data_IF_868068366605
#
_entry.id   IF_868068366605
#
_cell.length_a   1.000
_cell.length_b   1.000
_cell.length_c   1.000
_cell.angle_alpha   90.00
_cell.angle_beta   90.00
_cell.angle_gamma   90.00
#
_symmetry.space_group_name_H-M   'P 1'
#
loop_
_entity.id
_entity.type
_entity.pdbx_description
1 polymer ?
#
# COMPACT_ATOMS: atom_id res chain seq x y z
N UNK A 1 -37.44 43.61 -5.64
CA UNK A 1 -37.52 42.68 -4.58
C UNK A 1 -36.91 41.92 -5.82
N UNK A 2 -36.00 40.90 -5.91
CA UNK A 2 -35.11 39.75 -6.33
C UNK A 2 -34.00 39.99 -6.35
N UNK A 3 -33.60 39.22 -4.82
CA UNK A 3 -32.45 38.73 -4.54
C UNK A 3 -32.25 37.15 -5.02
N UNK A 4 -31.39 36.85 -6.14
CA UNK A 4 -31.25 35.39 -6.86
C UNK A 4 -30.32 35.24 -5.95
N UNK A 5 -30.00 33.51 -4.99
CA UNK A 5 -29.49 33.10 -4.39
C UNK A 5 -28.50 32.17 -5.39
N UNK A 6 -26.99 32.51 -5.59
CA UNK A 6 -26.55 31.44 -6.30
C UNK A 6 -25.44 30.73 -5.24
N UNK A 7 -25.85 30.21 -4.07
CA UNK A 7 -24.88 29.45 -3.64
C UNK A 7 -25.08 28.07 -3.10
N UNK A 8 -24.39 27.09 -3.96
CA UNK A 8 -24.82 25.36 -4.30
C UNK A 8 -24.02 24.85 -5.28
N UNK A 9 -22.41 25.43 -5.51
CA UNK A 9 -21.93 24.50 -6.54
C UNK A 9 -20.73 23.95 -6.24
N UNK A 10 -19.71 24.02 -5.13
CA UNK A 10 -18.98 23.29 -4.55
C UNK A 10 -19.14 22.15 -3.65
N UNK A 11 -19.83 22.49 -2.58
CA UNK A 11 -20.24 21.11 -1.72
C UNK A 11 -21.70 20.72 -2.33
N UNK A 12 -22.23 20.99 -2.96
CA UNK A 12 -22.89 19.94 -3.91
C UNK A 12 -22.09 18.91 -4.97
N UNK A 13 -20.83 19.29 -5.67
CA UNK A 13 -20.02 18.41 -6.57
C UNK A 13 -19.17 17.48 -5.87
N UNK A 14 -18.82 18.20 -4.61
CA UNK A 14 -17.92 17.16 -3.43
C UNK A 14 -18.81 16.01 -2.37
N UNK A 15 -19.80 16.49 -2.28
CA UNK A 15 -20.97 15.18 -1.79
C UNK A 15 -21.43 14.34 -3.26
N UNK A 16 -21.47 14.35 -4.56
CA UNK A 16 -21.79 13.96 -5.52
C UNK A 16 -20.30 12.97 -5.87
N UNK A 17 -19.01 13.81 -6.01
CA UNK A 17 -17.44 13.13 -5.64
C UNK A 17 -17.68 11.93 -4.10
N UNK A 18 -17.94 11.74 -3.42
CA UNK A 18 -18.27 11.17 -2.21
C UNK A 18 -18.82 10.15 -2.67
N UNK A 19 -20.09 10.39 -3.05
CA UNK A 19 -21.43 9.38 -3.24
C UNK A 19 -20.81 8.58 -4.57
N UNK A 20 -20.02 9.15 -5.41
CA UNK A 20 -19.47 8.31 -6.91
C UNK A 20 -18.30 7.56 -6.43
N UNK A 21 -17.68 7.55 -4.99
CA UNK A 21 -16.46 6.78 -4.70
C UNK A 21 -17.37 6.08 -3.61
N UNK A 22 -18.18 6.25 -3.02
CA UNK A 22 -18.20 5.50 -1.84
C UNK A 22 -19.54 4.29 -2.64
N UNK A 23 -21.03 4.88 -3.34
CA UNK A 23 -21.51 3.87 -3.61
C UNK A 23 -22.08 3.66 -4.87
N UNK A 24 -20.72 4.07 -5.94
CA UNK A 24 -21.36 4.10 -7.49
C UNK A 24 -20.13 2.64 -7.63
N UNK A 25 -19.50 1.90 -7.02
CA UNK A 25 -18.19 1.13 -6.69
C UNK A 25 -18.15 -0.25 -6.13
N UNK A 26 -18.33 -1.19 -7.21
CA UNK A 26 -18.07 -2.50 -6.55
C UNK A 26 -17.25 -2.46 -5.52
N UNK A 27 -17.64 -2.82 -4.64
CA UNK A 27 -16.77 -3.22 -3.16
C UNK A 27 -15.83 -4.23 -3.43
N UNK A 28 -15.98 -5.20 -4.10
CA UNK A 28 -14.97 -6.25 -4.12
C UNK A 28 -13.65 -6.39 -5.48
N UNK A 29 -14.65 -5.56 -6.77
CA UNK A 29 -13.22 -5.10 -7.90
C UNK A 29 -12.85 -3.77 -7.89
N UNK A 30 -13.79 -3.00 -7.09
CA UNK A 30 -13.27 -1.21 -6.97
C UNK A 30 -13.54 -1.03 -8.60
N UNK A 31 -14.01 -1.31 -9.26
CA UNK A 31 -14.51 -0.63 -10.16
C UNK A 31 -16.39 0.12 -10.43
N UNK A 32 -16.64 1.12 -11.03
CA UNK A 32 -17.50 1.92 -10.96
C UNK A 32 -18.82 0.97 -11.76
N UNK A 33 -19.54 0.94 -11.16
CA UNK A 33 -20.75 -0.06 -11.73
C UNK A 33 -21.52 0.83 -12.92
N UNK A 34 -21.97 -0.28 -13.53
CA UNK A 34 -22.53 0.31 -15.32
C UNK A 34 -24.23 0.02 -15.40
N UNK A 35 -24.84 0.25 -16.20
CA UNK A 35 -26.18 -0.18 -17.12
C UNK A 35 -26.26 -1.31 -17.11
N UNK A 36 -25.18 -2.02 -18.14
CA UNK A 36 -24.83 -3.27 -18.73
C UNK A 36 -24.13 -3.86 -18.62
N UNK A 37 -24.22 -5.47 -18.51
CA UNK A 37 -22.64 -6.70 -18.64
C UNK A 37 -22.00 -6.88 -17.44
N UNK A 38 -20.93 -7.10 -17.13
CA UNK A 38 -20.32 -7.19 -16.19
C UNK A 38 -20.39 -6.70 -15.40
N UNK A 39 -20.51 -5.43 -15.16
CA UNK A 39 -20.20 -3.82 -14.10
C UNK A 39 -21.94 -3.43 -13.65
N UNK A 40 -23.00 -4.92 -14.19
CA UNK A 40 -24.65 -4.12 -13.59
C UNK A 40 -24.48 -4.51 -12.36
N UNK A 41 -24.68 -3.78 -11.64
CA UNK A 41 -24.67 -4.04 -9.44
C UNK A 41 -25.97 -5.05 -9.69
N UNK A 42 -25.38 -6.24 -8.50
CA UNK A 42 -26.56 -7.45 -7.91
C UNK A 42 -26.32 -6.99 -6.94
N UNK A 43 -28.03 -6.84 -6.06
CA UNK A 43 -27.71 -7.48 -5.21
C UNK A 43 -27.89 -8.72 -4.36
N UNK A 44 -27.16 -9.43 -3.39
CA UNK A 44 -26.68 -10.68 -2.60
C UNK A 44 -28.12 -10.92 -1.66
N UNK A 45 -28.73 -11.87 -1.80
CA UNK A 45 -30.16 -12.27 -0.34
C UNK A 45 -29.77 -11.13 0.52
N UNK A 46 -28.37 -11.03 0.82
CA UNK A 46 -28.23 -10.27 2.06
C UNK A 46 -28.59 -9.31 2.01
N UNK A 47 -28.63 -8.62 1.23
CA UNK A 47 -28.65 -6.74 0.65
C UNK A 47 -27.40 -6.44 0.52
N UNK A 48 -26.50 -6.79 0.46
CA UNK A 48 -24.70 -6.20 -0.08
C UNK A 48 -24.85 -6.15 -1.79
N UNK A 49 -24.29 -5.15 -2.19
CA UNK A 49 -24.18 -5.00 -3.89
C UNK A 49 -22.59 -5.10 -4.43
N UNK A 50 -22.52 -6.41 -5.19
CA UNK A 50 -21.72 -6.38 -6.12
C UNK A 50 -21.98 -6.03 -7.38
N UNK A 51 -20.77 -6.32 -8.08
CA UNK A 51 -21.22 -6.21 -9.86
C UNK A 51 -21.29 -7.57 -10.30
N UNK A 52 -22.10 -7.73 -11.22
CA UNK A 52 -22.81 -8.84 -12.25
C UNK A 52 -21.12 -10.02 -12.75
N UNK A 53 -20.47 -9.43 -12.94
CA UNK A 53 -19.02 -9.62 -12.69
C UNK A 53 -18.19 -10.83 -11.51
N UNK A 54 -17.96 -9.80 -10.69
CA UNK A 54 -18.25 -10.59 -9.08
C UNK A 54 -19.37 -11.69 -8.65
N UNK A 55 -20.38 -11.49 -9.24
CA UNK A 55 -21.29 -12.28 -8.82
C UNK A 55 -20.56 -14.10 -9.11
N UNK A 56 -20.08 -13.84 -10.72
CA UNK A 56 -19.86 -14.88 -11.32
C UNK A 56 -18.29 -15.49 -10.96
N UNK A 57 -17.39 -14.31 -11.02
CA UNK A 57 -16.03 -14.93 -10.30
C UNK A 57 -16.54 -15.54 -8.76
N UNK A 58 -17.05 -14.65 -7.91
CA UNK A 58 -17.41 -15.46 -6.70
C UNK A 58 -17.76 -16.55 -6.58
N UNK A 59 -18.74 -17.25 -7.38
CA UNK A 59 -19.59 -18.49 -7.52
C UNK A 59 -19.01 -19.67 -8.03
N UNK A 60 -19.28 -20.36 -7.19
CA UNK A 60 -18.60 -22.01 -7.40
C UNK A 60 -18.97 -22.36 -8.93
N UNK A 61 -18.19 -22.40 -10.04
CA UNK A 61 -18.52 -22.80 -11.16
C UNK A 61 -19.50 -23.74 -11.78
N UNK A 62 -19.58 -24.67 -11.15
CA UNK A 62 -20.88 -25.93 -10.91
C UNK A 62 -21.89 -25.77 -10.06
N UNK A 63 -21.89 -25.86 -9.15
CA UNK A 63 -22.71 -25.52 -7.97
C UNK A 63 -23.58 -24.46 -7.93
N UNK A 64 -22.92 -23.23 -8.27
CA UNK A 64 -23.00 -21.44 -7.77
C UNK A 64 -23.38 -21.13 -6.70
N UNK A 65 -22.67 -22.00 -6.04
CA UNK A 65 -23.10 -21.92 -4.02
C UNK A 65 -21.81 -20.16 -4.21
N UNK A 66 -22.31 -19.10 -3.81
CA UNK A 66 -21.35 -18.23 -2.90
C UNK A 66 -21.86 -18.01 -1.78
N UNK A 67 -20.47 -17.04 -1.30
CA UNK A 67 -20.72 -16.41 0.17
C UNK A 67 -20.88 -15.32 -0.64
N UNK A 68 -21.45 -14.81 0.69
CA UNK A 68 -21.50 -13.02 0.93
C UNK A 68 -19.64 -12.45 1.09
N UNK A 69 -18.94 -12.10 0.24
CA UNK A 69 -18.19 -11.67 1.01
C UNK A 69 -17.89 -10.67 2.01
N UNK A 70 -19.05 -9.91 2.30
CA UNK A 70 -18.94 -8.73 3.43
C UNK A 70 -19.37 -9.68 4.69
N UNK A 71 -20.44 -10.28 4.54
CA UNK A 71 -21.31 -10.98 5.45
C UNK A 71 -20.80 -12.72 5.71
N UNK A 72 -20.41 -13.59 4.89
CA UNK A 72 -19.88 -14.74 4.98
C UNK A 72 -21.96 -15.49 5.12
N UNK A 73 -22.72 -14.64 4.67
CA UNK A 73 -24.05 -15.40 4.44
C UNK A 73 -24.01 -16.26 3.03
N UNK A 74 -24.41 -17.24 3.04
CA UNK A 74 -24.32 -18.56 2.09
C UNK A 74 -25.70 -17.70 1.10
N UNK A 75 -25.23 -18.16 -0.51
CA UNK A 75 -26.51 -17.82 -1.39
C UNK A 75 -25.77 -18.23 -2.68
N UNK A 76 -26.72 -18.71 -3.52
CA UNK A 76 -26.43 -19.01 -5.13
C UNK A 76 -26.16 -17.70 -5.79
N UNK A 77 -25.92 -17.87 -6.63
CA UNK A 77 -25.56 -16.82 -7.99
C UNK A 77 -26.78 -16.63 -8.82
N UNK A 78 -27.73 -17.49 -9.09
CA UNK A 78 -29.09 -17.46 -9.39
C UNK A 78 -30.14 -16.32 -8.68
N UNK A 79 -29.38 -16.39 -6.98
CA UNK A 79 -30.86 -15.73 -5.87
C UNK A 79 -30.16 -14.18 -6.21
N UNK A 80 -29.39 -13.74 -6.86
CA UNK A 80 -28.93 -12.13 -7.09
C UNK A 80 -30.08 -11.27 -7.82
N UNK A 81 -30.01 -10.10 -7.44
CA UNK A 81 -31.14 -9.46 -8.12
C UNK A 81 -30.57 -8.04 -8.57
N UNK A 82 -31.08 -7.48 -9.59
CA UNK A 82 -30.53 -6.17 -10.10
C UNK A 82 -31.09 -4.86 -9.01
N UNK A 83 -30.13 -3.92 -8.78
CA UNK A 83 -30.03 -3.32 -7.72
C UNK A 83 -30.24 -2.10 -8.14
N UNK A 84 -31.63 -2.13 -8.10
CA UNK A 84 -32.39 -0.47 -8.99
C UNK A 84 -32.28 0.71 -8.42
N UNK A 85 -31.80 0.64 -7.33
CA UNK A 85 -31.07 1.73 -6.28
C UNK A 85 -30.15 2.55 -6.77
N UNK A 86 -28.98 1.84 -7.02
CA UNK A 86 -28.00 1.93 -7.81
C UNK A 86 -28.07 2.15 -9.38
N UNK A 87 -28.82 1.84 -9.88
CA UNK A 87 -28.84 1.91 -11.45
C UNK A 87 -29.47 3.16 -11.69
N UNK A 88 -30.82 3.59 -11.17
CA UNK A 88 -31.23 4.61 -11.03
C UNK A 88 -30.42 6.30 -10.51
N UNK A 89 -29.37 5.78 -9.42
CA UNK A 89 -28.72 7.11 -9.28
C UNK A 89 -27.28 7.41 -10.44
N UNK A 90 -27.12 5.79 -11.52
CA UNK A 90 -26.50 5.79 -12.30
C UNK A 90 -26.92 6.55 -13.29
N UNK A 91 -28.19 6.57 -13.71
CA UNK A 91 -29.39 7.43 -14.11
C UNK A 91 -29.10 8.98 -14.01
N UNK A 92 -29.83 9.21 -12.41
CA UNK A 92 -29.84 10.69 -12.63
C UNK A 92 -28.02 11.27 -12.62
N UNK A 93 -27.12 10.74 -11.85
CA UNK A 93 -25.52 11.28 -12.06
C UNK A 93 -25.11 11.26 -13.91
N UNK A 94 -25.86 10.86 -14.40
CA UNK A 94 -25.50 10.56 -16.06
C UNK A 94 -26.22 11.65 -16.82
N UNK A 95 -27.35 11.76 -16.11
CA UNK A 95 -28.08 13.33 -17.01
C UNK A 95 -27.64 14.62 -16.11
N UNK A 96 -26.93 14.93 -15.46
CA UNK A 96 -25.94 15.65 -14.86
C UNK A 96 -25.02 16.02 -15.35
N UNK A 97 -24.24 15.02 -16.25
CA UNK A 97 -23.00 15.14 -16.40
C UNK A 97 -22.52 15.55 -18.32
N UNK A 98 -24.18 15.76 -18.90
CA UNK A 98 -24.11 16.10 -20.38
C UNK A 98 -23.11 17.00 -20.44
N UNK A 99 -21.86 17.31 -20.25
CA UNK A 99 -20.66 18.69 -20.90
C UNK A 99 -19.37 18.18 -20.59
N UNK A 100 -18.81 18.33 -21.74
CA UNK A 100 -17.51 18.17 -22.50
C UNK A 100 -16.73 16.70 -22.55
N UNK A 101 -15.89 17.01 -23.70
CA UNK A 101 -15.38 15.44 -24.45
C UNK A 101 -14.28 15.01 -23.68
N UNK A 102 -13.89 13.94 -24.45
CA UNK A 102 -12.88 12.77 -24.36
C UNK A 102 -11.71 13.34 -24.80
N UNK A 103 -10.67 13.88 -23.92
CA UNK A 103 -9.29 14.51 -24.47
C UNK A 103 -8.36 13.36 -24.31
N UNK A 104 -8.19 12.44 -25.40
CA UNK A 104 -6.91 11.58 -25.72
C UNK A 104 -6.40 12.47 -26.05
N UNK A 105 -4.72 12.49 -25.19
CA UNK A 105 -3.44 11.99 -25.56
C UNK A 105 -2.37 12.29 -24.48
N UNK A 106 -1.64 11.24 -24.53
CA UNK A 106 -0.58 10.82 -23.70
C UNK A 106 0.94 12.10 -24.30
N UNK A 107 1.23 12.28 -23.14
CA UNK A 107 2.89 12.66 -23.01
C UNK A 107 3.97 11.83 -23.10
N UNK A 108 4.78 11.37 -23.96
CA UNK A 108 5.85 10.50 -23.98
C UNK A 108 6.54 11.15 -22.88
N UNK A 109 6.61 10.48 -21.72
CA UNK A 109 7.96 10.38 -20.70
C UNK A 109 8.72 9.09 -20.80
N UNK A 110 10.32 9.44 -20.84
CA UNK A 110 11.60 8.47 -21.47
C UNK A 110 11.42 7.33 -20.36
N UNK A 111 12.26 6.06 -20.54
CA UNK A 111 12.38 5.27 -20.42
C UNK A 111 12.72 4.60 -18.65
N UNK A 112 11.83 4.20 -17.91
CA UNK A 112 11.79 3.01 -16.90
C UNK A 112 11.20 2.46 -16.68
N UNK A 113 11.23 1.58 -17.45
CA UNK A 113 9.78 0.70 -17.40
C UNK A 113 9.91 -0.60 -16.15
N UNK A 114 8.77 0.01 -15.25
CA UNK A 114 8.83 -1.33 -14.30
C UNK A 114 8.34 -2.97 -14.57
N UNK A 115 8.69 -3.44 -14.90
CA UNK A 115 8.14 -5.03 -15.05
C UNK A 115 8.06 -5.91 -13.76
N UNK A 116 6.44 -5.89 -14.04
CA UNK A 116 5.62 -6.75 -12.64
C UNK A 116 6.26 -8.29 -13.30
N UNK A 117 7.02 -8.89 -12.39
CA UNK A 117 7.35 -10.47 -12.62
C UNK A 117 6.64 -11.40 -12.32
N UNK A 118 5.76 -11.22 -10.98
CA UNK A 118 5.43 -12.18 -9.89
C UNK A 118 3.76 -11.29 -9.10
N UNK A 119 3.08 -11.64 -9.48
CA UNK A 119 1.61 -11.38 -8.56
C UNK A 119 1.05 -12.46 -7.61
N UNK A 120 1.35 -12.15 -6.43
CA UNK A 120 1.44 -12.78 -5.41
C UNK A 120 -0.20 -12.96 -4.58
N UNK A 121 -0.75 -13.98 -4.60
CA UNK A 121 -2.20 -14.20 -4.09
C UNK A 121 -3.52 -14.14 -5.26
N UNK A 122 -3.43 -15.29 -5.12
CA UNK A 122 -5.62 -15.08 -5.82
C UNK A 122 -6.53 -15.06 -5.20
N UNK A 123 -7.57 -14.74 -5.68
CA UNK A 123 -8.93 -14.39 -4.79
C UNK A 123 -8.92 -15.67 -3.57
N UNK A 124 -9.14 -15.22 -2.67
CA UNK A 124 -9.28 -15.90 -1.37
C UNK A 124 -8.20 -16.62 -0.50
N UNK A 125 -6.59 -16.69 -0.92
CA UNK A 125 -5.50 -17.16 -0.15
C UNK A 125 -4.96 -16.41 0.80
N UNK A 126 -5.68 -14.85 0.50
CA UNK A 126 -4.82 -13.65 1.30
C UNK A 126 -5.65 -12.88 1.70
N UNK A 127 -5.89 -12.62 3.13
CA UNK A 127 -6.99 -11.91 3.96
C UNK A 127 -6.64 -10.34 3.66
N UNK A 128 -6.76 -9.82 3.62
CA UNK A 128 -6.47 -8.00 4.21
C UNK A 128 -4.96 -7.78 4.48
N UNK A 129 -3.86 -8.66 3.30
CA UNK A 129 -2.74 -8.08 3.21
C UNK A 129 -2.04 -6.91 3.93
N UNK A 130 -0.78 -6.97 4.64
CA UNK A 130 -0.67 -5.46 5.61
C UNK A 130 0.92 -5.05 5.38
N UNK A 131 1.55 -6.08 5.07
CA UNK A 131 3.09 -5.92 4.90
C UNK A 131 3.56 -7.24 4.26
N UNK A 132 4.59 -7.31 3.53
CA UNK A 132 5.52 -8.32 3.02
C UNK A 132 7.01 -7.84 2.83
N UNK A 133 7.22 -8.90 2.65
CA UNK A 133 9.46 -8.92 2.83
C UNK A 133 9.64 -9.71 1.92
N UNK A 134 10.87 -9.72 1.20
CA UNK A 134 12.03 -11.33 0.47
C UNK A 134 12.63 -11.49 2.09
N UNK A 135 12.62 -13.04 1.83
CA UNK A 135 14.06 -13.81 2.37
C UNK A 135 15.27 -13.63 1.35
N UNK A 136 16.02 -12.78 2.06
CA UNK A 136 17.45 -12.32 0.68
C UNK A 136 18.22 -14.02 0.78
N UNK A 137 17.99 -15.01 1.48
CA UNK A 137 18.64 -16.72 1.27
C UNK A 137 18.03 -17.23 0.29
N UNK A 138 16.49 -17.20 0.85
CA UNK A 138 15.73 -18.22 0.01
C UNK A 138 14.68 -18.01 -1.56
N UNK A 139 14.94 -16.12 -1.25
CA UNK A 139 14.41 -15.75 -2.75
C UNK A 139 12.64 -16.23 -2.59
N UNK A 140 12.12 -16.21 -1.22
CA UNK A 140 10.43 -16.40 -0.62
C UNK A 140 10.35 -15.63 -0.13
N UNK A 141 8.84 -14.70 -0.87
CA UNK A 141 7.94 -13.71 -0.09
C UNK A 141 7.36 -14.14 1.44
N UNK A 142 7.60 -13.50 2.05
CA UNK A 142 6.63 -13.46 3.49
C UNK A 142 6.01 -12.40 3.15
N UNK A 143 4.30 -13.04 3.70
CA UNK A 143 3.18 -12.12 3.40
C UNK A 143 2.76 -11.92 4.71
N UNK A 144 2.36 -10.93 5.46
CA UNK A 144 1.22 -10.89 6.71
C UNK A 144 0.42 -10.22 6.43
N UNK A 145 -0.70 -11.01 6.95
CA UNK A 145 -2.57 -10.59 6.61
C UNK A 145 -3.05 -11.23 7.51
N UNK A 146 -4.29 -10.57 7.78
CA UNK A 146 -5.73 -11.09 8.69
C UNK A 146 -6.18 -12.29 8.44
N UNK A 147 -5.21 -13.32 8.18
CA UNK A 147 -5.93 -14.71 8.28
C UNK A 147 -6.02 -15.68 9.43
N UNK A 148 -6.23 -16.63 9.48
CA UNK A 148 -6.14 -17.53 10.84
C UNK A 148 -4.72 -17.43 10.89
N UNK A 149 -3.77 -18.34 10.06
CA UNK A 149 -2.91 -18.46 10.17
C UNK A 149 -2.09 -16.55 9.68
N UNK A 150 -1.50 -16.07 10.46
CA UNK A 150 -1.38 -14.54 9.99
C UNK A 150 -0.24 -14.28 9.34
N UNK A 151 0.94 -15.17 9.17
CA UNK A 151 1.81 -15.01 8.24
C UNK A 151 2.16 -15.81 7.45
N UNK A 152 2.06 -15.84 5.94
CA UNK A 152 2.20 -16.92 4.98
C UNK A 152 3.60 -16.50 3.96
N UNK A 153 4.03 -17.44 3.93
CA UNK A 153 5.18 -18.04 2.89
C UNK A 153 4.91 -18.35 1.49
N UNK A 154 5.59 -17.82 0.55
CA UNK A 154 5.43 -18.09 -0.88
C UNK A 154 6.59 -18.09 -1.67
N UNK A 155 6.89 -19.09 -2.01
CA UNK A 155 7.61 -19.34 -3.31
C UNK A 155 7.71 -18.56 -4.16
N UNK A 156 8.62 -18.03 -5.19
CA UNK A 156 9.28 -17.95 -6.02
C UNK A 156 7.67 -17.89 -7.85
N UNK A 157 7.72 -18.85 -7.42
CA UNK A 157 6.45 -19.86 -8.15
C UNK A 157 5.02 -19.43 -8.15
N UNK A 158 4.82 -18.84 -6.70
CA UNK A 158 3.53 -18.61 -6.14
C UNK A 158 3.05 -19.24 -5.02
N UNK A 159 3.19 -20.68 -5.13
CA UNK A 159 2.53 -21.49 -4.90
C UNK A 159 3.06 -21.17 -2.73
N UNK A 160 2.20 -21.71 -2.24
CA UNK A 160 1.98 -21.17 -0.74
C UNK A 160 2.85 -22.30 -0.03
N UNK A 161 3.83 -22.25 0.37
CA UNK A 161 5.01 -22.82 1.02
C UNK A 161 4.79 -23.28 2.62
N UNK A 162 4.87 -21.89 2.98
CA UNK A 162 4.37 -22.55 4.71
C UNK A 162 3.48 -21.24 5.41
N UNK A 163 2.68 -21.65 6.44
CA UNK A 163 1.78 -20.51 7.24
C UNK A 163 2.08 -20.51 8.81
N UNK A 164 1.74 -19.67 9.69
CA UNK A 164 2.18 -19.99 11.05
C UNK A 164 1.95 -18.17 11.30
N UNK A 165 1.79 -18.42 13.17
CA UNK A 165 1.78 -17.15 13.45
C UNK A 165 -0.05 -17.37 13.81
N UNK A 166 -0.68 -17.94 14.59
CA UNK A 166 -2.15 -17.96 15.14
C UNK A 166 -2.46 -16.75 14.95
N UNK A 167 -3.90 -16.14 15.25
CA UNK A 167 -4.66 -15.29 15.23
C UNK A 167 -4.84 -15.79 16.66
N UNK A 168 -4.85 -14.63 17.90
CA UNK A 168 -5.82 -15.00 18.73
C UNK A 168 -5.26 -14.17 20.30
N UNK A 169 -4.96 -13.93 21.53
CA UNK A 169 -4.40 -13.20 22.46
C UNK A 169 -3.71 -13.75 23.31
N UNK A 170 -3.27 -15.02 22.73
CA UNK A 170 -1.96 -15.95 23.41
C UNK A 170 -0.95 -14.68 23.48
N UNK A 171 0.30 -14.70 24.35
CA UNK A 171 1.36 -13.78 24.07
C UNK A 171 2.15 -14.19 22.95
N UNK A 172 2.11 -15.34 22.50
CA UNK A 172 2.75 -15.85 21.14
C UNK A 172 2.32 -15.46 19.59
N UNK A 173 0.99 -15.45 19.88
CA UNK A 173 -0.27 -15.19 18.83
C UNK A 173 0.02 -13.87 17.74
N UNK A 174 -0.23 -13.72 17.50
CA UNK A 174 -0.25 -12.47 16.39
C UNK A 174 -1.90 -11.56 16.54
N UNK A 175 -2.03 -10.84 16.90
CA UNK A 175 -3.18 -10.02 17.06
C UNK A 175 -3.94 -9.31 15.73
N UNK A 176 -2.91 -8.26 15.74
CA UNK A 176 -2.92 -7.19 14.44
C UNK A 176 -1.60 -6.89 13.98
N UNK A 177 -0.97 -7.77 13.22
CA UNK A 177 0.61 -7.57 11.86
C UNK A 177 -0.44 -6.22 11.50
N UNK A 178 0.90 -5.52 11.24
CA UNK A 178 0.74 -4.43 10.72
C UNK A 178 2.20 -3.69 9.61
N UNK A 179 3.20 -4.79 9.64
CA UNK A 179 4.00 -5.17 8.56
C UNK A 179 5.26 -6.28 8.91
N UNK A 180 6.18 -6.53 7.92
CA UNK A 180 6.55 -7.81 8.44
C UNK A 180 8.38 -7.64 7.33
N UNK A 181 9.16 -8.05 8.23
CA UNK A 181 10.47 -8.23 7.60
C UNK A 181 11.27 -9.49 8.03
N UNK A 182 12.24 -9.77 6.79
CA UNK A 182 13.27 -11.19 6.83
C UNK A 182 14.67 -10.65 7.14
N UNK A 183 15.15 -11.25 8.06
CA UNK A 183 16.35 -11.10 8.55
C UNK A 183 17.52 -11.64 7.73
N UNK A 184 18.81 -11.01 7.91
CA UNK A 184 19.75 -12.18 6.77
C UNK A 184 20.19 -13.50 7.22
N UNK A 185 19.14 -13.92 8.44
CA UNK A 185 19.25 -15.25 9.13
C UNK A 185 18.27 -15.58 8.72
N UNK A 186 17.24 -15.38 8.19
CA UNK A 186 15.80 -15.91 8.01
C UNK A 186 15.03 -15.70 9.58
N UNK A 187 15.06 -15.24 10.17
CA UNK A 187 14.64 -14.58 11.06
C UNK A 187 13.25 -13.72 10.69
N UNK A 188 11.44 -14.13 10.64
CA UNK A 188 10.69 -13.38 10.34
C UNK A 188 10.02 -12.75 11.46
N UNK A 189 10.49 -11.09 10.85
CA UNK A 189 10.09 -9.88 12.33
C UNK A 189 8.34 -9.46 12.07
N UNK A 190 7.82 -9.30 13.16
CA UNK A 190 6.27 -8.76 12.88
C UNK A 190 6.30 -7.52 13.86
N UNK A 191 5.68 -6.50 13.32
CA UNK A 191 4.87 -5.71 14.35
C UNK A 191 3.84 -5.57 14.22
N UNK A 192 3.15 -6.25 15.44
CA UNK A 192 1.88 -6.27 16.07
C UNK A 192 1.14 -5.26 16.89
N UNK A 193 0.36 -4.67 16.32
CA UNK A 193 -0.33 -2.97 16.65
C UNK A 193 -1.48 -3.94 17.94
N UNK A 194 -1.95 -4.31 17.67
CA UNK A 194 -2.49 -5.26 18.48
C UNK A 194 -2.27 -5.53 19.66
N UNK A 195 -1.12 -6.02 19.94
CA UNK A 195 -0.07 -6.18 21.29
C UNK A 195 0.95 -5.14 21.67
N UNK A 196 0.88 -4.07 21.20
CA UNK A 196 2.17 -3.31 20.52
C UNK A 196 3.34 -3.91 20.94
N UNK A 197 3.46 -4.97 20.23
CA UNK A 197 5.05 -5.68 20.27
C UNK A 197 5.59 -6.10 19.20
N UNK A 198 6.62 -6.42 19.21
CA UNK A 198 7.36 -6.98 17.74
C UNK A 198 7.66 -8.36 17.74
N UNK A 199 7.50 -9.33 17.47
CA UNK A 199 7.31 -11.14 17.24
C UNK A 199 8.00 -11.13 16.20
N UNK A 200 8.99 -12.00 16.54
CA UNK A 200 10.20 -12.62 15.80
C UNK A 200 9.88 -14.37 16.08
N UNK A 201 10.41 -14.78 14.38
CA UNK A 201 10.04 -15.82 14.05
C UNK A 201 11.19 -16.55 13.75
N UNK A 202 11.71 -17.50 13.57
CA UNK A 202 11.97 -18.77 12.87
C UNK A 202 11.47 -18.78 11.46
N UNK A 203 12.28 -18.95 10.62
CA UNK A 203 11.49 -19.59 9.23
C UNK A 203 10.38 -20.93 9.13
N UNK A 204 10.70 -21.55 10.53
CA UNK A 204 9.62 -22.78 10.14
C UNK A 204 8.43 -22.02 11.04
N UNK A 205 8.82 -20.80 11.77
CA UNK A 205 6.87 -20.39 12.39
C UNK A 205 7.39 -20.56 13.60
N UNK A 206 8.30 -21.09 14.42
CA UNK A 206 8.69 -21.01 15.48
C UNK A 206 9.12 -19.50 16.56
N UNK A 207 8.28 -19.15 17.34
CA UNK A 207 8.71 -18.18 17.94
C UNK A 207 9.54 -18.38 19.06
N UNK A 208 10.76 -17.00 18.81
CA UNK A 208 11.85 -16.47 19.27
C UNK A 208 12.37 -15.81 19.95
N UNK A 209 11.61 -14.85 20.12
CA UNK A 209 11.31 -13.31 20.73
C UNK A 209 10.03 -12.54 20.68
N UNK A 210 9.05 -12.36 21.92
CA UNK A 210 8.56 -11.18 21.75
C UNK A 210 9.14 -10.34 22.50
N UNK A 211 9.28 -8.69 22.03
CA UNK A 211 9.22 -7.26 22.56
C UNK A 211 8.28 -6.56 22.28
N UNK A 212 7.94 -6.05 23.90
CA UNK A 212 6.88 -5.54 24.13
C UNK A 212 7.00 -4.48 25.10
N UNK A 213 6.13 -3.56 25.34
CA UNK A 213 5.93 -2.69 26.69
C UNK A 213 6.92 -1.28 26.33
N UNK A 214 7.58 -1.15 25.10
CA UNK A 214 8.59 0.04 25.01
C UNK A 214 7.52 0.79 23.55
N UNK A 215 6.56 0.18 23.32
CA UNK A 215 5.79 0.49 22.13
C UNK A 215 4.92 1.21 22.06
N UNK A 216 4.18 2.49 21.74
CA UNK A 216 2.69 2.79 21.56
C UNK A 216 2.19 2.10 20.89
N UNK A 217 2.64 2.28 18.93
CA UNK A 217 2.12 1.55 18.14
C UNK A 217 3.17 1.74 16.71
N UNK A 218 3.62 0.46 17.03
CA UNK A 218 4.88 -0.13 16.33
C UNK A 218 4.25 -0.29 14.43
N UNK A 219 4.65 0.44 13.56
CA UNK A 219 4.33 0.61 12.59
C UNK A 219 5.11 -0.20 11.42
N UNK A 220 6.12 0.45 10.92
CA UNK A 220 6.72 -0.23 10.05
C UNK A 220 8.31 -1.16 10.93
N UNK A 221 8.28 -1.97 10.00
CA UNK A 221 9.74 -2.74 9.57
C UNK A 221 10.77 -2.58 9.26
N UNK A 222 11.74 -3.00 9.22
CA UNK A 222 12.90 -3.38 8.53
C UNK A 222 14.35 -3.61 8.49
N UNK A 223 14.75 -4.49 8.15
CA UNK A 223 16.48 -5.19 8.51
C UNK A 223 17.26 -4.54 7.90
N UNK A 224 18.31 -3.65 8.45
CA UNK A 224 19.62 -3.20 7.95
C UNK A 224 20.57 -3.94 7.45
N UNK A 225 21.54 -3.93 6.49
CA UNK A 225 22.57 -4.61 6.20
C UNK A 225 23.23 -5.38 7.52
N UNK A 226 23.52 -4.84 8.40
CA UNK A 226 24.25 -5.21 9.48
C UNK A 226 23.14 -6.33 10.78
N UNK A 227 21.82 -6.67 9.96
CA UNK A 227 21.64 -7.75 10.70
C UNK A 227 20.30 -6.55 11.79
N UNK A 228 20.61 -5.42 12.27
CA UNK A 228 19.61 -4.86 13.25
C UNK A 228 18.33 -4.81 12.36
N UNK A 229 17.19 -4.51 13.27
CA UNK A 229 16.07 -4.42 12.97
C UNK A 229 15.28 -3.06 12.90
N UNK A 230 15.11 -2.00 12.37
CA UNK A 230 14.22 -0.85 12.49
C UNK A 230 12.95 -1.19 12.45
N UNK A 231 12.71 0.25 13.28
CA UNK A 231 11.12 0.04 13.83
C UNK A 231 10.63 1.44 13.97
N UNK A 232 9.65 1.86 12.92
CA UNK A 232 8.97 2.84 13.39
C UNK A 232 8.20 3.12 14.38
N UNK A 233 7.54 3.87 15.22
CA UNK A 233 6.52 3.88 16.22
C UNK A 233 5.58 4.82 15.71
N UNK A 234 4.27 4.80 14.95
CA UNK A 234 3.55 5.70 14.51
C UNK A 234 3.25 6.24 15.75
N UNK A 235 2.85 6.39 16.90
CA UNK A 235 1.99 6.97 17.93
C UNK A 235 2.93 7.54 18.39
N UNK A 236 4.17 7.52 18.90
CA UNK A 236 5.15 7.74 19.84
C UNK A 236 6.45 8.60 18.54
N UNK A 237 6.24 8.81 17.59
CA UNK A 237 6.48 9.23 16.33
C UNK A 237 8.15 9.04 16.23
N UNK A 238 8.58 8.30 16.93
CA UNK A 238 10.28 7.64 16.81
C UNK A 238 10.82 6.81 15.59
N UNK A 239 11.78 6.45 15.79
CA UNK A 239 12.50 5.33 14.76
C UNK A 239 13.29 4.61 15.83
N UNK A 240 13.13 3.33 15.95
CA UNK A 240 13.98 2.31 17.15
C UNK A 240 14.93 1.52 16.23
N UNK A 241 16.40 1.16 16.75
CA UNK A 241 17.18 0.08 16.08
C UNK A 241 16.95 -0.74 17.52
N UNK A 242 16.72 -1.89 16.60
CA UNK A 242 16.82 -3.81 17.92
C UNK A 242 17.89 -4.45 17.34
N UNK A 243 18.94 -4.15 18.19
CA UNK A 243 19.97 -5.59 18.37
C UNK A 243 19.51 -6.63 19.07
N UNK A 244 19.28 -7.34 18.03
CA UNK A 244 19.08 -9.04 18.50
C UNK A 244 19.88 -10.32 18.16
N UNK A 245 19.83 -11.22 18.85
CA UNK A 245 20.82 -12.38 18.94
C UNK A 245 19.48 -13.08 18.18
N UNK A 246 19.61 -13.46 17.36
CA UNK A 246 18.58 -14.30 16.57
C UNK A 246 18.56 -15.71 16.89
N UNK A 247 19.83 -16.31 17.14
CA UNK A 247 19.64 -17.40 16.94
C UNK A 247 19.28 -17.76 18.86
N UNK A 248 19.90 -16.79 19.90
CA UNK A 248 19.64 -17.31 21.25
C UNK A 248 17.95 -16.46 21.45
N UNK A 249 17.65 -16.12 21.06
CA UNK A 249 16.57 -15.41 20.95
C UNK A 249 16.43 -14.09 21.66
N UNK A 250 17.70 -13.31 21.92
CA UNK A 250 17.74 -12.70 23.28
C UNK A 250 17.77 -10.92 22.42
N UNK A 251 16.83 -10.22 22.91
CA UNK A 251 17.27 -8.54 22.57
C UNK A 251 18.72 -8.23 23.35
N UNK A 252 19.58 -7.56 22.60
CA UNK A 252 20.67 -6.98 23.09
C UNK A 252 20.63 -5.49 23.39
N UNK A 253 19.92 -4.67 22.73
CA UNK A 253 19.93 -3.31 22.32
C UNK A 253 18.77 -3.41 22.05
N UNK A 254 18.19 -2.18 22.44
CA UNK A 254 17.46 -0.84 21.76
C UNK A 254 17.43 0.33 21.68
N UNK A 255 18.00 1.19 20.39
CA UNK A 255 18.48 2.36 20.59
C UNK A 255 17.28 3.55 19.98
N UNK A 256 16.94 4.29 20.42
CA UNK A 256 15.92 5.85 19.39
C UNK A 256 17.07 6.33 18.74
N UNK A 257 17.07 6.15 17.32
CA UNK A 257 17.74 6.59 16.30
C UNK A 257 17.17 7.78 16.18
N UNK A 258 15.90 8.22 16.04
CA UNK A 258 15.26 9.53 15.92
C UNK A 258 13.91 9.79 16.89
N UNK A 259 14.03 10.83 17.40
CA UNK A 259 12.22 11.22 17.93
C UNK A 259 11.62 12.55 16.81
N UNK A 260 10.82 12.89 17.21
CA UNK A 260 9.70 14.14 16.59
C UNK A 260 9.52 13.70 15.22
N UNK A 261 9.24 12.29 14.80
CA UNK A 261 8.39 12.26 13.31
C UNK A 261 7.11 12.39 13.50
N UNK A 262 6.54 12.56 12.50
CA UNK A 262 5.25 13.16 12.46
C UNK A 262 4.38 11.70 11.79
N UNK A 263 3.90 10.82 12.60
CA UNK A 263 3.30 9.61 12.29
C UNK A 263 4.09 9.04 11.05
N UNK A 264 5.13 8.09 11.61
CA UNK A 264 5.89 7.43 10.21
C UNK A 264 5.47 6.20 10.51
N UNK A 265 5.00 5.88 9.34
CA UNK A 265 4.62 4.83 8.72
C UNK A 265 5.49 3.84 8.34
N UNK A 266 5.76 3.69 7.15
CA UNK A 266 7.09 2.95 6.30
C UNK A 266 8.43 3.12 7.00
N UNK A 267 9.56 2.19 6.59
CA UNK A 267 10.34 2.26 6.85
C UNK A 267 11.54 1.51 5.96
N UNK A 268 12.44 2.13 5.09
CA UNK A 268 13.45 1.23 4.16
C UNK A 268 14.63 1.65 3.97
N UNK A 269 15.64 0.42 4.18
CA UNK A 269 17.21 0.34 4.21
C UNK A 269 17.73 0.72 2.87
N UNK A 270 18.51 1.52 2.39
CA UNK A 270 19.65 1.45 1.00
C UNK A 270 20.48 0.20 1.83
N UNK A 271 20.57 -0.72 1.38
CA UNK A 271 21.73 -2.01 1.34
C UNK A 271 22.79 -1.46 0.41
N UNK A 272 23.03 -0.33 -0.32
CA UNK A 272 23.78 0.20 -0.88
C UNK A 272 24.79 1.40 0.21
N UNK A 273 23.99 2.02 0.83
CA UNK A 273 24.51 3.18 1.45
C UNK A 273 24.29 2.70 3.16
N UNK A 274 23.16 1.74 3.40
CA UNK A 274 23.08 2.37 5.23
C UNK A 274 21.93 3.18 5.30
N UNK A 275 21.51 4.35 3.86
CA UNK A 275 20.27 5.12 4.28
C UNK A 275 18.94 5.23 4.63
N UNK A 276 18.24 5.01 5.14
CA UNK A 276 17.17 5.33 5.81
C UNK A 276 16.49 5.87 5.62
N UNK A 277 15.35 5.52 4.68
CA UNK A 277 14.17 6.11 4.20
C UNK A 277 13.01 6.12 5.15
N UNK A 278 12.20 7.20 5.71
CA UNK A 278 10.76 7.29 6.96
C UNK A 278 9.92 7.99 6.02
N UNK A 279 8.46 6.91 5.69
CA UNK A 279 7.52 7.92 5.05
C UNK A 279 6.73 7.86 6.15
N UNK A 280 6.42 9.92 6.06
CA UNK A 280 5.55 10.27 6.77
C UNK A 280 3.83 10.23 6.52
N UNK A 281 2.80 10.47 7.88
CA UNK A 281 2.20 10.98 6.85
C UNK A 281 1.02 11.64 7.93
N UNK A 282 1.76 12.84 8.05
CA UNK A 282 0.86 14.17 8.78
C UNK A 282 -0.10 14.54 9.10
N UNK A 283 -0.79 14.60 10.14
CA UNK A 283 -2.27 14.38 10.37
C UNK A 283 -2.35 15.95 10.01
N UNK A 284 -3.27 16.60 9.12
CA UNK A 284 -3.87 17.76 8.45
C UNK A 284 -4.38 18.11 9.92
N UNK A 285 -3.84 19.51 10.59
CA UNK A 285 -4.50 20.98 11.28
C UNK A 285 -5.19 21.38 10.32
N UNK A 286 -6.52 21.19 10.19
CA UNK A 286 -7.48 22.38 9.28
C UNK A 286 -7.21 21.74 7.79
N UNK A 287 -8.14 22.16 7.02
CA UNK A 287 -8.34 21.94 5.84
C UNK A 287 -7.40 21.59 4.93
N UNK A 288 -8.30 19.95 4.82
CA UNK A 288 -8.32 19.24 3.80
C UNK A 288 -7.52 18.47 3.20
N UNK A 289 -6.13 18.97 3.56
CA UNK A 289 -4.39 18.00 2.51
C UNK A 289 -3.81 16.73 3.48
N UNK A 290 -4.50 16.15 3.38
CA UNK A 290 -3.47 14.64 3.76
C UNK A 290 -2.59 14.55 2.78
N UNK A 291 -1.05 15.33 3.47
CA UNK A 291 -0.03 15.04 2.96
C UNK A 291 0.95 13.66 2.90
N UNK A 292 2.36 13.09 2.66
CA UNK A 292 2.89 12.35 2.59
C UNK A 292 4.16 13.13 2.51
N UNK A 293 4.87 12.42 3.27
CA UNK A 293 6.64 12.82 3.73
C UNK A 293 7.12 11.83 3.18
N UNK A 294 8.34 11.90 3.09
CA UNK A 294 9.31 10.94 2.32
C UNK A 294 10.56 11.84 2.98
N UNK A 295 10.86 11.61 3.93
CA UNK A 295 12.60 12.11 4.72
C UNK A 295 13.24 10.63 4.91
N UNK A 296 14.86 11.10 4.24
CA UNK A 296 15.57 10.26 3.86
C UNK A 296 17.07 10.57 4.61
N UNK A 297 17.28 10.20 6.12
CA UNK A 297 18.33 10.02 6.65
C UNK A 297 19.60 9.01 5.96
N UNK A 298 20.66 9.61 6.40
CA UNK A 298 22.38 8.62 6.10
C UNK A 298 22.60 7.54 7.38
N UNK A 299 23.20 6.83 7.23
CA UNK A 299 23.65 5.72 8.00
C UNK A 299 23.87 6.65 9.43
N UNK A 300 24.55 7.53 9.33
CA UNK A 300 24.36 7.68 10.81
C UNK A 300 23.33 9.32 11.26
N UNK A 301 22.18 9.03 10.87
CA UNK A 301 21.11 9.80 11.22
C UNK A 301 20.68 10.90 10.33
N UNK A 302 21.59 11.38 10.05
CA UNK A 302 21.57 12.81 9.36
C UNK A 302 20.56 12.65 8.35
N UNK A 303 20.15 14.10 8.49
CA UNK A 303 19.04 14.67 6.97
C UNK A 303 19.68 14.80 5.92
N UNK A 304 19.57 13.76 4.60
CA UNK A 304 20.18 14.07 3.40
C UNK A 304 18.83 14.16 2.38
N UNK A 305 17.90 14.05 2.43
CA UNK A 305 16.73 14.13 1.67
C UNK A 305 15.43 14.52 1.89
N UNK A 306 14.44 15.55 1.11
CA UNK A 306 13.12 15.79 2.08
C UNK A 306 12.19 15.41 0.63
N UNK A 307 11.21 15.15 0.83
CA UNK A 307 10.20 15.62 -0.12
C UNK A 307 8.95 15.52 0.17
N UNK A 308 7.62 16.44 0.22
CA UNK A 308 6.85 16.54 0.57
C UNK A 308 5.56 16.12 -0.49
N UNK A 309 4.22 16.39 -0.18
CA UNK A 309 3.42 15.94 -0.81
C UNK A 309 3.31 16.93 -2.22
N UNK A 310 3.66 18.49 -2.05
CA UNK A 310 3.53 19.41 -2.47
C UNK A 310 5.12 19.44 -3.77
N UNK A 311 6.34 18.99 -3.27
CA UNK A 311 6.89 18.75 -3.96
C UNK A 311 6.66 17.56 -4.87
N UNK A 312 6.21 16.34 -4.37
CA UNK A 312 5.71 15.23 -5.35
C UNK A 312 4.91 16.15 -6.34
N UNK A 313 4.11 16.93 -5.94
CA UNK A 313 2.86 17.14 -7.02
C UNK A 313 3.57 18.50 -7.95
N UNK A 314 4.48 18.99 -7.60
CA UNK A 314 5.46 19.31 -8.86
C UNK A 314 6.02 18.76 -10.32
N UNK A 315 5.99 17.78 -9.47
CA UNK A 315 6.53 16.94 -10.85
C UNK A 315 6.04 15.62 -11.16
N UNK A 316 4.37 15.70 -11.00
CA UNK A 316 3.35 14.75 -11.30
C UNK A 316 2.40 15.41 -11.27
N UNK A 317 1.48 14.89 -12.52
CA UNK A 317 -0.07 16.07 -12.72
C UNK A 317 -1.06 15.79 -12.08
N UNK A 318 -0.86 14.66 -11.20
CA UNK A 318 -1.78 14.21 -9.78
C UNK A 318 -1.15 14.00 -8.92
N UNK A 319 -1.86 14.61 -7.39
CA UNK A 319 -1.79 14.54 -6.19
C UNK A 319 -1.30 12.81 -6.03
N UNK A 320 0.09 12.67 -5.41
CA UNK A 320 0.88 11.49 -4.63
C UNK A 320 0.34 11.42 -3.38
N UNK A 321 0.18 9.98 -3.41
CA UNK A 321 -0.10 9.91 -1.19
C UNK A 321 0.79 8.22 -1.56
N UNK A 322 2.15 9.01 -1.19
CA UNK A 322 2.85 7.88 -0.84
C UNK A 322 2.26 6.50 0.06
N UNK A 323 2.25 5.26 0.14
CA UNK A 323 1.87 4.30 0.88
C UNK A 323 2.90 3.63 1.43
N UNK A 324 3.93 2.88 0.84
CA UNK A 324 5.65 2.51 0.79
C UNK A 324 6.13 3.38 0.02
N UNK A 325 7.20 3.00 0.46
CA UNK A 325 8.77 3.40 0.14
C UNK A 325 9.58 2.49 0.28
N UNK A 326 10.98 2.48 -0.74
CA UNK A 326 11.96 1.46 -0.56
C UNK A 326 13.41 1.95 -1.33
N UNK A 327 14.21 1.60 -1.63
CA UNK A 327 15.25 1.73 -2.40
C UNK A 327 15.41 0.38 -3.49
N UNK A 328 16.08 0.86 -4.88
CA UNK A 328 16.74 0.47 -5.72
C UNK A 328 17.99 -0.02 -5.31
N UNK A 329 18.48 -1.28 -6.25
CA UNK A 329 20.25 -1.08 -6.44
C UNK A 329 21.27 0.00 -6.14
N UNK A 330 20.62 1.18 -6.70
CA UNK A 330 21.74 1.71 -7.49
C UNK A 330 21.17 3.01 -6.01
N UNK A 331 20.61 3.13 -5.21
CA UNK A 331 20.17 3.98 -4.15
C UNK A 331 18.99 4.76 -4.42
N UNK A 332 18.51 4.85 -5.75
CA UNK A 332 17.24 5.75 -5.60
C UNK A 332 15.96 5.01 -4.86
N UNK A 333 15.31 6.31 -4.25
CA UNK A 333 14.19 6.37 -3.46
C UNK A 333 12.79 6.19 -4.33
N UNK A 334 12.22 4.65 -4.46
CA UNK A 334 10.80 4.44 -4.79
C UNK A 334 9.73 4.77 -4.17
N UNK A 335 9.14 5.07 -4.37
CA UNK A 335 7.64 5.23 -3.74
C UNK A 335 5.92 4.21 -4.35
N UNK A 336 5.37 3.77 -3.68
CA UNK A 336 4.10 3.13 -4.61
C UNK A 336 3.06 3.86 -4.00
N UNK A 337 2.26 4.39 -4.86
CA UNK A 337 1.11 5.25 -4.73
C UNK A 337 0.00 4.48 -5.00
N UNK A 338 -1.12 3.98 -3.91
CA UNK A 338 -2.09 2.87 -3.99
C UNK A 338 -3.41 3.74 -4.69
N UNK A 339 -3.08 5.31 -4.29
CA UNK A 339 -4.28 5.67 -4.98
C UNK A 339 -4.76 6.11 -6.36
N UNK A 340 -3.23 6.45 -6.80
CA UNK A 340 -2.71 6.82 -7.70
C UNK A 340 -2.66 5.42 -8.80
N UNK A 341 -2.62 4.21 -8.06
CA UNK A 341 -1.85 2.60 -9.40
C UNK A 341 -0.81 2.78 -9.35
N UNK A 342 0.25 3.94 -9.10
CA UNK A 342 1.51 3.64 -9.90
C UNK A 342 2.70 3.49 -8.68
N UNK A 343 4.14 2.99 -9.38
CA UNK A 343 5.27 3.25 -8.62
C UNK A 343 6.13 4.29 -9.24
N UNK A 344 6.72 4.59 -8.27
CA UNK A 344 7.37 6.21 -9.11
C UNK A 344 8.73 5.98 -8.26
N UNK A 345 9.69 6.43 -9.34
CA UNK A 345 11.23 6.48 -8.61
C UNK A 345 11.60 7.99 -8.86
N UNK A 346 11.69 8.40 -7.51
CA UNK A 346 12.09 9.79 -7.14
C UNK A 346 13.58 10.08 -6.67
N UNK A 347 14.30 9.05 -7.59
CA UNK A 347 15.72 9.26 -8.01
C UNK A 347 16.26 9.60 -6.70
N UNK A 348 17.94 9.75 -6.92
CA UNK A 348 18.76 9.68 -5.48
C UNK A 348 17.99 10.76 -4.87
N UNK A 349 18.43 10.55 -3.18
CA UNK A 349 18.01 11.62 -2.04
C UNK A 349 18.41 12.48 -1.89
N UNK A 350 19.94 13.05 -2.66
CA UNK A 350 20.65 14.24 -2.85
C UNK A 350 19.82 15.08 -3.65
N UNK A 351 19.78 14.82 -4.39
CA UNK A 351 18.77 15.35 -5.72
C UNK A 351 17.48 15.96 -5.30
N UNK A 352 16.99 15.64 -4.23
CA UNK A 352 15.58 16.29 -3.69
C UNK A 352 15.08 17.68 -3.66
N UNK A 353 14.07 17.92 -4.07
CA UNK A 353 14.04 19.61 -4.03
C UNK A 353 13.89 19.50 -2.92
N UNK A 354 15.14 20.79 -2.25
CA UNK A 354 15.32 21.20 -0.26
C UNK A 354 16.32 20.31 0.26
N UNK A 355 16.62 19.65 -0.65
CA UNK A 355 18.55 18.99 0.23
C UNK A 355 19.45 20.41 -0.19
N UNK A 356 19.22 21.76 0.37
CA UNK A 356 20.26 22.27 1.05
C UNK A 356 19.66 23.88 1.81
N UNK A 357 19.90 24.29 2.88
CA UNK A 357 20.20 25.47 3.25
C UNK A 357 20.70 26.53 2.45
N UNK A 358 20.96 26.55 1.20
CA UNK A 358 21.58 27.42 0.47
C UNK A 358 21.74 27.66 -1.05
N UNK A 359 21.50 28.79 -1.71
CA UNK A 359 21.13 28.79 -3.19
C UNK A 359 19.87 28.51 -4.12
N UNK A 360 18.98 29.75 -4.00
CA UNK A 360 18.36 30.13 -5.33
C UNK A 360 19.12 29.39 -6.94
N UNK A 361 19.11 28.64 -7.91
CA UNK A 361 19.70 28.52 -9.35
C UNK A 361 18.28 27.98 -9.91
N UNK A 362 17.70 28.77 -10.96
CA UNK A 362 16.90 28.20 -11.81
C UNK A 362 17.51 27.49 -12.71
N UNK A 363 17.24 26.14 -13.13
CA UNK A 363 17.99 25.98 -14.44
C UNK A 363 16.67 25.96 -15.30
N UNK A 364 16.79 26.80 -16.56
CA UNK A 364 15.92 26.30 -17.84
C UNK A 364 16.45 25.51 -18.44
N UNK A 365 15.51 25.07 -19.06
CA UNK A 365 15.47 24.02 -20.22
C UNK A 365 15.40 24.69 -21.80
N UNK A 366 16.16 24.11 -22.62
CA UNK A 366 15.66 24.42 -23.94
C UNK A 366 15.18 23.94 -24.46
N UNK A 367 14.15 24.68 -25.68
CA UNK A 367 12.81 24.23 -26.63
C UNK A 367 13.22 23.13 -27.55
N UNK A 368 12.56 22.31 -27.62
CA UNK A 368 11.49 22.04 -28.94
C UNK A 368 12.67 20.67 -29.78
N UNK A 369 12.34 20.38 -30.85
CA UNK A 369 12.01 18.51 -31.31
C UNK A 369 12.39 18.12 -32.34
N UNK A 370 12.37 16.53 -32.29
CA UNK A 370 12.05 15.73 -33.26
C UNK A 370 11.75 14.41 -33.35
N UNK A 371 10.50 14.02 -33.59
CA UNK A 371 10.02 13.38 -33.63
C UNK A 371 10.81 12.03 -34.41
N UNK A 372 10.34 10.39 -33.70
CA UNK A 372 10.48 9.26 -34.93
C UNK A 372 9.52 8.06 -34.11
N UNK A 373 8.58 7.39 -35.31
CA UNK A 373 8.03 6.16 -34.77
C UNK A 373 8.14 5.58 -34.21
N UNK A 374 6.90 4.67 -33.39
CA UNK A 374 6.42 3.84 -33.85
C UNK A 374 6.90 2.55 -32.99
N UNK A 375 6.08 1.79 -32.02
CA UNK A 375 5.30 0.31 -32.44
C UNK A 375 4.58 0.59 -30.92
N UNK A 376 3.27 -0.49 -30.57
CA UNK A 376 2.26 -0.38 -29.81
C UNK A 376 2.70 -0.55 -28.49
N UNK A 377 2.84 -0.05 -27.29
CA UNK A 377 1.86 -0.18 -26.06
C UNK A 377 1.09 -0.67 -25.40
N UNK A 378 1.33 -2.17 -25.09
CA UNK A 378 -0.06 -3.01 -24.39
C UNK A 378 -0.28 -2.56 -23.34
N UNK A 379 -1.74 -1.91 -22.99
CA UNK A 379 -1.88 -1.56 -21.74
C UNK A 379 -2.42 -2.73 -20.84
N UNK A 380 -2.46 -3.34 -19.75
CA UNK A 380 -3.15 -3.97 -18.87
C UNK A 380 -3.67 -2.98 -17.63
N UNK A 381 -4.46 -3.62 -17.40
CA UNK A 381 -5.75 -3.06 -15.97
C UNK A 381 -5.23 -3.68 -15.35
N UNK A 382 -4.66 -3.22 -14.24
CA UNK A 382 -4.73 -3.64 -13.45
C UNK A 382 -5.30 -3.87 -12.26
N UNK A 383 -5.48 -4.99 -11.27
CA UNK A 383 -6.46 -5.28 -10.36
C UNK A 383 -6.19 -4.92 -8.59
N UNK A 384 -7.45 -4.39 -7.63
CA UNK A 384 -7.41 -4.02 -6.59
C UNK A 384 -6.80 -4.90 -5.58
N UNK A 385 -6.62 -5.73 -5.85
CA UNK A 385 -6.14 -6.86 -4.24
C UNK A 385 -5.48 -7.93 -4.43
N UNK A 386 -3.98 -7.12 -5.00
CA UNK A 386 -2.36 -8.18 -5.24
C UNK A 386 -1.31 -7.25 -4.73
N UNK A 387 -0.60 -8.24 -3.50
CA UNK A 387 0.90 -7.72 -3.20
C UNK A 387 1.38 -8.17 -4.78
N UNK A 388 1.84 -7.06 -5.10
CA UNK A 388 3.54 -7.10 -6.29
C UNK A 388 4.66 -7.09 -5.66
N UNK A 389 5.79 -7.07 -6.61
CA UNK A 389 6.79 -7.48 -6.63
C UNK A 389 7.57 -7.16 -7.48
N UNK A 390 8.40 -6.49 -7.44
CA UNK A 390 9.76 -6.28 -8.69
C UNK A 390 10.99 -6.78 -8.98
N UNK A 391 10.79 -7.47 -10.00
CA UNK A 391 12.73 -8.41 -9.96
C UNK A 391 13.30 -7.75 -10.81
N UNK A 392 14.60 -8.13 -11.07
CA UNK A 392 15.66 -8.29 -12.15
C UNK A 392 16.21 -9.69 -11.68
N UNK A 393 16.59 -10.66 -12.71
CA UNK A 393 17.09 -11.98 -12.08
C UNK A 393 18.12 -12.05 -11.72
N UNK A 394 19.18 -10.73 -12.23
CA UNK A 394 20.31 -11.16 -12.05
C UNK A 394 21.33 -10.26 -11.08
N UNK A 395 20.66 -9.64 -10.26
CA UNK A 395 21.67 -8.74 -9.06
C UNK A 395 21.05 -8.89 -7.69
N UNK A 396 21.55 -8.70 -6.50
CA UNK A 396 20.87 -8.34 -4.99
C UNK A 396 20.81 -7.02 -4.46
N UNK A 397 20.61 -6.94 -4.41
CA UNK A 397 19.22 -7.16 -3.73
C UNK A 397 17.85 -6.57 -4.24
N UNK A 398 17.13 -7.26 -4.46
CA UNK A 398 15.47 -7.09 -5.80
C UNK A 398 14.82 -6.03 -4.74
N UNK A 399 13.90 -5.09 -5.41
CA UNK A 399 13.00 -4.19 -5.04
C UNK A 399 11.21 -4.80 -4.76
N UNK A 400 11.23 -4.80 -3.40
CA UNK A 400 9.81 -5.15 -2.93
C UNK A 400 9.11 -4.01 -2.27
N UNK A 401 8.07 -3.97 -3.20
CA UNK A 401 6.62 -2.46 -3.09
C UNK A 401 5.11 -3.55 -3.22
N UNK A 402 5.01 -3.45 -1.60
CA UNK A 402 3.42 -3.79 -1.50
C UNK A 402 2.53 -2.56 -2.04
N UNK A 403 1.40 -2.57 -2.25
CA UNK A 403 0.49 -2.32 -2.74
C UNK A 403 -0.69 -2.30 -2.01
N UNK A 404 -1.07 -1.79 -0.80
CA UNK A 404 -1.92 -2.33 0.06
C UNK A 404 -3.16 -0.69 0.12
N UNK A 405 -4.46 -1.03 0.01
CA UNK A 405 -5.39 -0.36 0.35
C UNK A 405 -5.43 0.26 1.58
N UNK A 406 -5.40 1.51 2.04
CA UNK A 406 -5.47 1.83 3.40
C UNK A 406 -5.93 1.25 4.70
N UNK A 407 -5.66 0.50 5.47
CA UNK A 407 -6.76 0.13 6.80
C UNK A 407 -7.21 1.22 7.12
N UNK A 408 -8.53 1.67 7.12
CA UNK A 408 -9.19 2.42 7.74
C UNK A 408 -9.46 2.57 9.61
N UNK A 409 -8.56 2.87 10.36
CA UNK A 409 -8.93 2.83 11.70
C UNK A 409 -9.92 1.34 12.21
N UNK A 410 -9.42 0.53 12.98
CA UNK A 410 -10.34 -0.20 13.77
C UNK A 410 -10.46 0.56 15.02
N UNK A 411 -11.78 1.27 14.80
CA UNK A 411 -12.18 1.68 16.56
C UNK A 411 -12.17 0.23 17.42
N UNK A 412 -11.79 0.60 18.70
CA UNK A 412 -11.69 -0.37 19.47
C UNK A 412 -13.07 -0.63 20.30
N UNK A 413 -13.60 -1.55 20.69
CA UNK A 413 -14.44 -2.09 20.88
C UNK A 413 -14.45 -1.62 22.27
N UNK A 414 -15.37 -1.00 23.13
CA UNK A 414 -15.77 -1.41 24.35
C UNK A 414 -17.30 -1.98 24.67
#
# INVERSE_FOLDING_TARGET
>A
MGAEASGGGPALRDLVREAEISLLECKVCFERFGHRQQRRPRNLPCGHVVCLACVAALAHPRTLALECPFCRRACRGCDTSDCLPVLHLLELLGSALRQAPAANRAAPSSPGAFTCHHAFGGWGTLVNPTGLALCPKTGRVVVVHDGKRRVKIFDSGGGCAHQFGEKGDAAQDIRYPLDVTVTNDCHVVVTDAGDRSIKVFDFFGQIKLVIGGQFSLPWGVETTPQNGVLVTDAEAGSLHLLEVDFPEGVLRRTERLQAALCHPRGVAVSWLTGAIAVLEHPRALGSGAYGTTVKVFSASMQLIGQVDAFGLSLFFPSKIIASAVTFDHQGNVIVADTCSQAVLCLGKPEEFPGASPAAEQLCRWPDQPQALSGRQASHRQVGPSSAFSFFSPDEPPSVCVGIYPSSRRAGLPG
#
